data_IF_375506154021
#
_entry.id   IF_375506154021
#
_cell.length_a   1.000
_cell.length_b   1.000
_cell.length_c   1.000
_cell.angle_alpha   90.00
_cell.angle_beta   90.00
_cell.angle_gamma   90.00
#
_symmetry.space_group_name_H-M   'P 1'
#
loop_
_entity.id
_entity.type
_entity.pdbx_description
1 polymer ?
#
# COMPACT_ATOMS: atom_id res chain seq x y z
N UNK A 1 48.85 15.81 24.74
CA UNK A 1 47.42 16.27 24.50
C UNK A 1 46.53 15.39 23.69
N UNK A 2 46.27 14.52 24.12
CA UNK A 2 45.11 13.61 23.03
C UNK A 2 44.21 12.94 23.94
N UNK A 3 44.12 12.63 25.39
CA UNK A 3 42.96 11.85 25.91
C UNK A 3 41.70 12.59 26.51
N UNK A 4 42.16 14.39 26.58
CA UNK A 4 40.85 14.84 26.91
C UNK A 4 39.95 15.39 25.97
N UNK A 5 40.51 14.95 24.60
CA UNK A 5 39.21 15.45 23.45
C UNK A 5 38.49 14.17 23.15
N UNK A 6 38.78 13.04 23.38
CA UNK A 6 38.13 11.64 23.36
C UNK A 6 37.01 11.80 24.54
N UNK A 7 36.95 12.06 25.71
CA UNK A 7 36.37 11.95 26.63
C UNK A 7 35.21 13.62 26.80
N UNK A 8 35.64 14.27 26.06
CA UNK A 8 34.44 15.46 25.62
C UNK A 8 33.49 14.74 24.51
N UNK A 9 34.47 14.57 23.24
CA UNK A 9 33.17 13.88 22.22
C UNK A 9 32.60 12.92 22.68
N UNK A 10 32.63 11.85 23.46
CA UNK A 10 31.67 11.08 24.25
C UNK A 10 30.61 11.39 24.95
N UNK A 11 31.22 12.50 25.90
CA UNK A 11 29.81 13.49 26.18
C UNK A 11 28.79 14.27 24.97
N UNK A 12 29.42 14.68 24.59
CA UNK A 12 28.81 15.20 23.16
C UNK A 12 28.14 14.30 22.81
N UNK A 13 28.31 13.17 22.78
CA UNK A 13 27.31 11.86 21.68
C UNK A 13 26.14 11.10 22.66
N UNK A 14 26.72 10.86 23.73
CA UNK A 14 25.92 10.33 24.78
C UNK A 14 24.67 11.76 25.30
N UNK A 15 24.49 13.21 25.08
CA UNK A 15 23.53 13.88 25.62
C UNK A 15 22.89 14.62 24.25
N UNK A 16 24.28 14.36 23.21
CA UNK A 16 23.62 15.53 21.65
C UNK A 16 22.80 14.09 21.14
N UNK A 17 22.92 13.23 21.08
CA UNK A 17 22.39 11.91 20.45
C UNK A 17 21.05 11.63 20.62
N UNK A 18 20.33 11.60 21.96
CA UNK A 18 18.93 11.39 22.83
C UNK A 18 18.62 12.71 22.18
N UNK A 19 18.91 13.82 22.46
CA UNK A 19 18.13 15.20 22.52
C UNK A 19 17.75 15.38 20.41
N UNK A 20 19.04 15.11 19.71
CA UNK A 20 18.55 15.05 18.70
C UNK A 20 17.32 14.25 17.97
N UNK A 21 17.63 12.91 18.27
CA UNK A 21 16.75 12.07 18.06
C UNK A 21 15.48 12.33 18.57
N UNK A 22 15.27 12.96 19.67
CA UNK A 22 13.97 13.37 20.40
C UNK A 22 13.24 14.61 19.81
N UNK A 23 13.86 15.30 19.06
CA UNK A 23 13.47 16.20 18.45
C UNK A 23 13.61 16.39 16.59
N UNK A 24 14.76 15.75 16.34
CA UNK A 24 14.92 15.68 14.67
C UNK A 24 13.62 14.38 14.37
N UNK A 25 13.27 13.26 15.04
CA UNK A 25 12.05 11.99 14.68
C UNK A 25 10.72 13.08 14.92
N UNK A 26 10.38 13.51 15.81
CA UNK A 26 9.17 14.30 15.24
C UNK A 26 9.01 15.74 14.53
N UNK A 27 10.35 16.45 14.20
CA UNK A 27 10.27 17.30 13.51
C UNK A 27 10.13 16.40 11.87
N UNK A 28 10.67 15.07 11.83
CA UNK A 28 10.64 14.54 10.26
C UNK A 28 9.24 14.14 10.11
N UNK A 29 8.72 13.51 11.45
CA UNK A 29 7.41 13.41 11.36
C UNK A 29 6.49 14.19 10.89
N UNK A 30 6.19 15.31 11.64
CA UNK A 30 5.86 16.21 11.61
C UNK A 30 6.09 17.14 10.45
N UNK A 31 6.93 17.08 9.35
CA UNK A 31 7.13 17.28 7.97
C UNK A 31 6.84 16.68 7.27
N UNK A 32 6.55 15.46 7.46
CA UNK A 32 5.82 14.45 6.49
C UNK A 32 3.98 14.11 7.09
N UNK A 33 3.83 15.32 7.77
CA UNK A 33 2.90 15.47 8.59
C UNK A 33 2.25 16.78 8.01
N UNK A 34 2.84 17.65 7.50
CA UNK A 34 2.65 19.01 7.33
C UNK A 34 2.62 19.31 5.92
N UNK A 35 3.42 18.80 5.42
CA UNK A 35 3.21 18.97 3.57
C UNK A 35 1.82 18.41 3.16
N UNK A 36 0.96 19.34 2.74
CA UNK A 36 -0.41 19.05 2.38
C UNK A 36 0.24 18.31 1.10
N UNK A 37 -0.46 16.88 0.49
CA UNK A 37 -0.10 16.65 -0.46
C UNK A 37 0.00 17.32 -2.05
N UNK A 38 0.66 17.03 -3.13
CA UNK A 38 0.67 18.15 -3.79
C UNK A 38 -0.29 17.32 -4.73
N UNK A 39 -2.03 17.74 -4.17
CA UNK A 39 -3.27 17.38 -4.79
C UNK A 39 -3.25 18.39 -6.21
N UNK A 40 -3.05 16.93 -7.47
CA UNK A 40 -4.37 17.10 -8.28
C UNK A 40 -3.83 16.31 -9.37
N UNK A 41 -2.35 15.70 -9.28
CA UNK A 41 -2.18 14.73 -10.07
C UNK A 41 -2.09 13.19 -9.54
N UNK A 42 -1.42 12.41 -8.50
CA UNK A 42 -1.20 11.78 -7.94
C UNK A 42 -1.99 10.83 -7.47
N UNK A 43 -3.16 12.00 -6.65
CA UNK A 43 -4.32 10.78 -6.23
C UNK A 43 -5.33 10.92 -7.57
N UNK A 44 -5.33 11.11 -8.33
CA UNK A 44 -6.03 10.78 -9.57
C UNK A 44 -5.66 9.06 -10.35
N UNK A 45 -4.69 8.85 -10.11
CA UNK A 45 -3.96 7.27 -10.32
C UNK A 45 -4.16 6.51 -9.12
N UNK A 46 -3.99 7.11 -7.76
CA UNK A 46 -4.35 6.52 -6.90
C UNK A 46 -5.87 5.95 -6.77
N UNK A 47 -6.98 7.36 -6.89
CA UNK A 47 -8.01 6.86 -7.54
C UNK A 47 -8.58 6.41 -8.50
N UNK A 48 -8.01 5.96 -9.64
CA UNK A 48 -8.27 5.10 -10.34
C UNK A 48 -7.55 3.76 -10.26
N UNK A 49 -6.73 3.20 -9.46
CA UNK A 49 -5.71 2.39 -9.14
C UNK A 49 -7.42 1.73 -7.92
N UNK A 50 -7.64 2.40 -7.28
CA UNK A 50 -8.14 1.77 -6.31
C UNK A 50 -9.87 1.36 -6.98
N UNK A 51 -10.32 2.43 -8.04
CA UNK A 51 -11.06 1.56 -8.42
C UNK A 51 -11.38 0.94 -9.22
N UNK A 52 -9.70 0.29 -9.74
CA UNK A 52 -9.65 -1.07 -10.27
C UNK A 52 -9.52 -2.27 -9.47
N UNK A 53 -9.23 -2.06 -8.21
CA UNK A 53 -9.04 -2.68 -7.04
C UNK A 53 -10.41 -3.01 -6.48
N UNK A 54 -11.18 -2.26 -6.19
CA UNK A 54 -12.77 -2.13 -5.81
C UNK A 54 -13.43 -3.19 -7.17
N UNK A 55 -13.38 -2.83 -8.35
CA UNK A 55 -14.13 -4.18 -9.04
C UNK A 55 -14.00 -5.71 -8.82
N UNK A 56 -12.67 -5.80 -8.58
CA UNK A 56 -12.49 -7.27 -8.42
C UNK A 56 -12.82 -7.59 -7.19
N UNK A 57 -13.03 -6.86 -6.17
CA UNK A 57 -12.80 -7.01 -4.38
C UNK A 57 -14.48 -8.13 -4.37
N UNK A 58 -15.29 -8.09 -4.61
CA UNK A 58 -16.33 -8.81 -4.92
C UNK A 58 -16.13 -10.56 -5.26
N UNK A 59 -15.31 -9.77 -6.18
CA UNK A 59 -15.40 -11.62 -7.03
C UNK A 59 -14.24 -12.17 -6.11
N UNK A 60 -12.98 -11.73 -5.58
CA UNK A 60 -12.49 -12.26 -4.78
C UNK A 60 -12.80 -12.82 -3.31
N UNK A 61 -13.58 -12.16 -2.66
CA UNK A 61 -14.77 -12.62 -1.48
C UNK A 61 -15.33 -13.82 -2.14
N UNK A 62 -16.00 -13.57 -2.95
CA UNK A 62 -17.14 -14.44 -3.57
C UNK A 62 -16.19 -16.32 -3.28
N UNK A 63 -14.96 -15.94 -4.22
CA UNK A 63 -13.53 -16.90 -4.61
C UNK A 63 -13.38 -17.62 -2.89
N UNK A 64 -13.69 -16.86 -1.42
CA UNK A 64 -13.14 -17.54 -0.31
C UNK A 64 -14.77 -18.05 0.14
N UNK A 65 -15.69 -18.15 -0.57
CA UNK A 65 -17.12 -18.90 -0.08
C UNK A 65 -17.32 -19.93 -0.97
N UNK A 66 -17.00 -19.83 -1.97
CA UNK A 66 -17.37 -20.68 -3.18
C UNK A 66 -15.89 -21.28 -4.31
N UNK A 67 -15.72 -22.21 -3.58
CA UNK A 67 -14.46 -22.78 -4.28
C UNK A 67 -14.74 -23.21 -5.92
N UNK A 68 -13.43 -22.24 -6.77
CA UNK A 68 -14.08 -23.08 -8.38
C UNK A 68 -14.40 -21.71 -8.90
N UNK A 69 -14.60 -20.74 -8.92
CA UNK A 69 -14.73 -19.21 -10.27
C UNK A 69 -13.39 -19.24 -10.97
N UNK A 70 -13.46 -20.20 -11.65
CA UNK A 70 -12.22 -19.79 -12.92
C UNK A 70 -12.17 -18.55 -13.39
N UNK A 71 -13.20 -17.61 -13.92
CA UNK A 71 -13.23 -16.36 -14.21
C UNK A 71 -12.56 -15.01 -13.38
N UNK A 72 -12.13 -14.87 -11.99
CA UNK A 72 -11.43 -14.34 -11.12
C UNK A 72 -10.01 -14.27 -11.38
N UNK A 73 -9.47 -15.68 -11.59
CA UNK A 73 -7.85 -15.18 -12.09
C UNK A 73 -8.00 -14.12 -13.44
N UNK A 74 -8.71 -14.20 -14.20
CA UNK A 74 -7.91 -13.26 -15.60
C UNK A 74 -8.50 -11.53 -14.82
N UNK A 75 -9.79 -11.67 -13.92
CA UNK A 75 -10.47 -10.19 -14.01
C UNK A 75 -9.16 -10.02 -13.20
N UNK A 76 -8.25 -10.43 -11.86
CA UNK A 76 -7.76 -9.91 -10.89
C UNK A 76 -6.53 -9.90 -11.73
N UNK A 77 -5.66 -10.40 -12.22
CA UNK A 77 -4.56 -10.61 -13.34
C UNK A 77 -4.60 -9.09 -13.77
N UNK A 78 -5.72 -8.81 -14.63
CA UNK A 78 -6.49 -7.30 -15.26
C UNK A 78 -6.23 -6.61 -14.62
N UNK A 79 -7.02 -6.81 -13.22
CA UNK A 79 -6.62 -4.91 -12.07
C UNK A 79 -5.66 -4.84 -12.26
N UNK A 80 -4.81 -6.30 -11.40
CA UNK A 80 -3.37 -6.04 -11.33
C UNK A 80 -2.57 -5.65 -12.19
N UNK A 81 -2.61 -5.45 -13.41
CA UNK A 81 -2.03 -4.73 -14.49
C UNK A 81 -2.53 -3.15 -14.41
N UNK A 82 -3.81 -2.94 -14.17
CA UNK A 82 -4.30 -1.66 -14.45
C UNK A 82 -3.42 -0.79 -13.56
N UNK A 83 -3.68 -1.29 -12.15
CA UNK A 83 -3.07 -0.64 -10.93
C UNK A 83 -1.50 -0.33 -10.80
N UNK A 84 -0.69 -1.21 -11.57
CA UNK A 84 0.70 -1.86 -11.65
C UNK A 84 0.66 -0.08 -12.95
N UNK A 85 0.01 -0.02 -13.57
CA UNK A 85 -0.32 1.04 -15.39
C UNK A 85 -0.45 2.78 -14.29
N UNK A 86 -1.00 2.72 -13.16
CA UNK A 86 -1.29 4.04 -12.66
C UNK A 86 -0.26 4.30 -11.67
N UNK A 87 0.27 3.10 -11.13
CA UNK A 87 1.71 3.51 -10.23
C UNK A 87 2.64 3.66 -10.92
N UNK A 88 2.82 3.53 -12.41
CA UNK A 88 3.89 4.09 -13.40
C UNK A 88 3.98 5.69 -13.50
N UNK A 89 2.56 6.18 -13.09
CA UNK A 89 2.73 7.61 -13.35
C UNK A 89 2.08 8.17 -11.88
N UNK A 90 2.31 7.91 -11.01
CA UNK A 90 2.88 8.45 -9.65
C UNK A 90 4.18 8.91 -9.48
N UNK A 91 4.22 9.86 -9.19
CA UNK A 91 5.09 11.50 -8.82
C UNK A 91 6.11 10.86 -7.46
N UNK A 92 4.91 10.68 -6.50
CA UNK A 92 5.72 10.81 -5.21
C UNK A 92 5.97 9.31 -4.97
N UNK A 93 6.90 8.85 -4.68
CA UNK A 93 7.77 7.65 -4.63
C UNK A 93 7.12 6.99 -3.64
N UNK A 94 6.52 7.63 -2.40
CA UNK A 94 5.73 6.78 -1.52
C UNK A 94 4.44 6.35 -2.00
N UNK A 95 3.56 6.87 -2.48
CA UNK A 95 1.84 6.29 -3.18
C UNK A 95 2.27 5.65 -4.24
N UNK A 96 3.63 5.43 -5.37
CA UNK A 96 3.73 4.90 -6.34
C UNK A 96 4.42 3.61 -5.66
N UNK A 97 5.00 3.50 -4.32
CA UNK A 97 5.37 2.30 -4.14
C UNK A 97 4.35 1.25 -3.16
N UNK A 98 3.24 2.47 -2.69
CA UNK A 98 2.19 2.23 -2.09
C UNK A 98 0.94 1.22 -3.25
N UNK A 99 0.64 2.00 -4.38
CA UNK A 99 0.27 1.28 -5.29
C UNK A 99 1.09 -0.07 -6.18
N UNK A 100 2.13 0.21 -6.04
CA UNK A 100 2.91 -1.12 -6.38
C UNK A 100 2.58 -2.41 -5.90
N UNK A 101 2.63 -2.14 -4.61
CA UNK A 101 2.26 -2.90 -3.46
C UNK A 101 0.72 -2.89 -3.39
N UNK A 102 0.04 -2.47 -3.87
CA UNK A 102 -1.44 -2.92 -4.06
C UNK A 102 -1.92 -3.55 -5.38
N UNK A 103 -0.96 -3.72 -6.45
CA UNK A 103 -0.58 -4.58 -7.56
C UNK A 103 -0.02 -5.95 -7.03
N UNK A 104 0.58 -5.94 -6.07
CA UNK A 104 1.61 -7.42 -5.99
C UNK A 104 0.65 -8.46 -5.06
N UNK A 105 -0.45 -7.56 -3.95
CA UNK A 105 -1.08 -8.21 -3.17
C UNK A 105 -1.91 -8.44 -4.44
N UNK A 106 -2.90 -8.15 -5.52
CA UNK A 106 -3.91 -8.58 -6.14
C UNK A 106 -2.95 -9.75 -7.17
N UNK A 107 -1.70 -9.77 -7.75
CA UNK A 107 -0.85 -10.81 -8.35
C UNK A 107 -0.88 -11.74 -7.16
N UNK A 108 -0.70 -11.68 -5.67
CA UNK A 108 -0.40 -12.97 -5.28
C UNK A 108 -1.96 -13.50 -4.77
N UNK A 109 -2.93 -12.86 -5.00
CA UNK A 109 -4.38 -13.54 -5.10
C UNK A 109 -4.43 -14.36 -6.22
N UNK A 110 -4.13 -13.79 -7.51
CA UNK A 110 -4.28 -14.35 -8.70
C UNK A 110 -3.22 -16.02 -8.70
N UNK A 111 -2.59 -15.49 -8.12
CA UNK A 111 -1.28 -16.46 -7.99
C UNK A 111 -1.86 -17.85 -7.28
N UNK A 112 -2.32 -17.60 -6.05
CA UNK A 112 -2.91 -18.02 -4.99
C UNK A 112 -4.41 -19.49 -5.64
N UNK A 113 -4.65 -20.08 -4.89
CA UNK A 113 -5.76 -21.12 -4.89
C UNK A 113 -7.26 -21.07 -4.17
N UNK A 114 -8.10 -20.55 -4.77
CA UNK A 114 -9.22 -20.33 -3.79
C UNK A 114 -9.99 -21.69 -3.33
N UNK A 115 -9.39 -23.09 -3.57
CA UNK A 115 -9.72 -23.91 -3.48
C UNK A 115 -8.33 -25.15 -3.43
N UNK A 116 -7.71 -25.38 -2.14
CA UNK A 116 -6.84 -26.15 -1.97
C UNK A 116 -7.68 -27.61 -1.58
N UNK A 117 -7.44 -28.62 -2.10
CA UNK A 117 -7.76 -29.99 -2.04
C UNK A 117 -7.45 -30.43 -0.61
N UNK A 118 -7.99 -31.15 0.26
CA UNK A 118 -9.37 -31.94 0.11
C UNK A 118 -10.62 -31.48 0.31
N UNK A 119 -10.37 -30.71 1.17
CA UNK A 119 -11.98 -29.94 1.78
C UNK A 119 -11.57 -28.19 2.47
N UNK A 120 -11.58 -27.41 1.39
CA UNK A 120 -12.15 -26.05 1.74
C UNK A 120 -11.43 -25.10 2.70
N UNK A 121 -10.39 -24.69 2.31
CA UNK A 121 -9.89 -23.05 2.64
C UNK A 121 -9.01 -22.48 1.52
N UNK A 122 -9.12 -21.15 0.86
CA UNK A 122 -8.20 -20.51 0.11
C UNK A 122 -6.81 -20.47 0.85
N UNK A 123 -5.61 -20.73 -0.30
CA UNK A 123 -4.64 -21.02 0.36
C UNK A 123 -3.99 -19.42 0.94
N UNK A 124 -2.79 -19.72 1.60
CA UNK A 124 -2.50 -18.37 2.08
C UNK A 124 -1.93 -17.73 1.01
N UNK A 125 -1.58 -17.65 0.10
CA UNK A 125 -1.75 -16.95 -0.88
C UNK A 125 -2.87 -15.56 -1.32
N UNK A 126 -3.61 -16.50 -1.57
CA UNK A 126 -4.96 -15.97 -1.95
C UNK A 126 -5.50 -15.06 -0.53
N UNK A 127 -5.39 -15.58 0.84
CA UNK A 127 -6.23 -14.91 1.59
C UNK A 127 -4.61 -14.17 2.39
N UNK A 128 -3.64 -13.91 2.02
CA UNK A 128 -2.59 -12.95 2.59
C UNK A 128 -2.68 -12.02 1.57
N UNK A 129 -2.86 -12.08 0.11
CA UNK A 129 -2.82 -11.13 -0.92
C UNK A 129 -4.23 -10.20 -0.39
N UNK A 130 -5.35 -11.03 -0.33
CA UNK A 130 -6.70 -10.15 0.20
C UNK A 130 -6.53 -9.09 0.97
N UNK A 131 -6.06 -9.90 2.26
CA UNK A 131 -5.84 -9.03 3.74
C UNK A 131 -4.88 -7.66 3.54
N UNK A 132 -3.83 -8.05 3.11
CA UNK A 132 -2.98 -7.15 2.48
C UNK A 132 -3.37 -6.18 1.41
N UNK A 133 -4.15 -6.33 0.81
CA UNK A 133 -4.34 -5.26 -0.62
C UNK A 133 -5.66 -4.50 0.19
N UNK A 134 -6.98 -5.19 1.26
CA UNK A 134 -7.63 -3.98 2.00
C UNK A 134 -6.57 -3.31 3.21
N UNK A 135 -5.10 -3.74 3.88
CA UNK A 135 -4.85 -2.63 4.36
C UNK A 135 -3.90 -1.66 3.48
N UNK A 136 -3.36 -2.45 2.29
CA UNK A 136 -2.68 -0.97 1.39
C UNK A 136 -3.71 0.15 0.88
N UNK A 137 -5.07 -0.32 0.54
CA UNK A 137 -5.89 -0.07 -0.08
C UNK A 137 -6.81 1.17 1.23
N UNK A 138 -6.57 0.99 2.15
CA UNK A 138 -7.18 1.89 3.51
C UNK A 138 -5.83 2.85 3.72
N UNK A 139 -4.29 2.26 3.43
CA UNK A 139 -3.76 3.26 3.50
C UNK A 139 -3.37 4.33 2.33
N UNK A 140 -3.84 4.02 1.25
CA UNK A 140 -4.03 4.82 0.33
C UNK A 140 -5.17 5.69 -0.06
N UNK A 141 -6.72 5.18 0.49
CA UNK A 141 -7.33 5.99 1.26
C UNK A 141 -7.09 7.01 2.14
N UNK A 142 -6.22 6.71 3.38
CA UNK A 142 -5.66 8.03 4.20
C UNK A 142 -4.66 9.12 3.59
N UNK A 143 -4.31 8.07 2.45
CA UNK A 143 -3.34 9.58 1.41
C UNK A 143 -3.66 10.08 0.84
N UNK A 144 -4.99 9.87 0.08
CA UNK A 144 -5.62 9.97 -0.78
C UNK A 144 -7.06 10.17 -0.45
N UNK A 145 -7.86 11.29 0.75
CA UNK A 145 -9.35 11.27 1.58
C UNK A 145 -10.09 11.15 0.23
N UNK A 146 -9.88 12.18 -0.95
CA UNK A 146 -10.52 12.27 -1.98
C UNK A 146 -10.79 11.17 -3.09
N UNK A 147 -10.20 10.12 -3.06
CA UNK A 147 -10.00 8.84 -4.20
C UNK A 147 -11.60 8.03 -3.50
N UNK A 148 -12.29 7.71 -4.30
CA UNK A 148 -13.55 6.74 -4.48
C UNK A 148 -14.54 7.35 -3.85
N UNK A 149 -14.67 8.70 -3.39
CA UNK A 149 -15.65 9.66 -3.00
C UNK A 149 -16.55 9.99 -4.30
N UNK A 150 -16.14 10.08 -5.22
CA UNK A 150 -17.12 10.41 -6.37
C UNK A 150 -17.66 9.37 -7.17
N UNK A 151 -19.18 9.32 -7.27
CA UNK A 151 -20.06 8.38 -7.82
C UNK A 151 -19.04 8.59 -9.11
N UNK A 152 -19.27 7.02 -9.04
CA UNK A 152 -18.63 5.93 -10.73
C UNK A 152 -19.41 6.82 -11.78
N UNK A 153 -19.04 7.48 -12.89
CA UNK A 153 -18.76 8.06 -13.77
C UNK A 153 -20.57 7.11 -14.56
N UNK A 154 -21.86 7.93 -14.41
CA UNK A 154 -22.78 6.65 -15.20
C UNK A 154 -22.65 6.61 -16.19
N UNK A 155 -21.75 6.04 -17.10
CA UNK A 155 -21.76 5.35 -18.75
C UNK A 155 -23.09 4.57 -19.22
#
# INVERSE_FOLDING_TARGET
>A
MAIRDWSRAKITFLIGLPVFLVIAVPMVVLAYRSEPPRVSGDCVHVDQALRHWMAVLPRIQLGMAEAGDTNLLPDVVAAARSVRGEAEAIQDPALRSTVTTLADDLDRVSSGSSSSPPKSFPDQDFVGGLQNSMSTGHALKLACPAAVNDPLPTQ
#
